data_IF_986170712796
#
_entry.id   IF_986170712796
#
_cell.length_a   1.000
_cell.length_b   1.000
_cell.length_c   1.000
_cell.angle_alpha   90.00
_cell.angle_beta   90.00
_cell.angle_gamma   90.00
#
_symmetry.space_group_name_H-M   'P 1'
#
loop_
_entity.id
_entity.type
_entity.pdbx_description
1 polymer ?
#
# COMPACT_ATOMS: atom_id res chain seq x y z
N UNK A 1 2.87 0.04 -65.96
CA UNK A 1 2.49 0.87 -65.37
C UNK A 1 3.31 0.45 -63.69
N UNK A 2 4.48 1.15 -63.91
CA UNK A 2 5.50 1.29 -62.86
C UNK A 2 5.01 1.92 -61.13
N UNK A 3 4.46 1.56 -60.66
CA UNK A 3 3.93 2.22 -59.35
C UNK A 3 5.08 2.27 -58.10
N UNK A 4 6.18 2.25 -57.27
CA UNK A 4 6.85 2.41 -56.82
C UNK A 4 7.31 0.89 -56.47
N UNK A 5 8.41 0.57 -56.67
CA UNK A 5 9.34 -0.92 -56.20
C UNK A 5 10.49 -0.55 -55.33
N UNK A 6 9.72 -0.03 -53.84
CA UNK A 6 10.43 0.31 -52.25
C UNK A 6 11.13 -1.14 -52.16
N UNK A 7 12.03 -1.26 -51.88
CA UNK A 7 12.80 -2.29 -50.98
C UNK A 7 12.23 -2.86 -49.86
N UNK A 8 11.75 -1.44 -48.81
CA UNK A 8 11.22 -1.87 -47.97
C UNK A 8 9.78 -2.69 -48.29
N UNK A 9 9.42 -1.98 -49.29
CA UNK A 9 7.56 -2.62 -49.43
C UNK A 9 7.76 -3.98 -49.17
N UNK A 10 8.54 -4.47 -50.23
CA UNK A 10 9.48 -5.83 -50.70
C UNK A 10 9.45 -6.75 -49.59
N UNK A 11 10.53 -5.74 -48.35
CA UNK A 11 11.04 -6.85 -47.17
C UNK A 11 10.07 -6.90 -46.44
N UNK A 12 9.39 -6.02 -45.79
CA UNK A 12 8.41 -5.91 -44.68
C UNK A 12 7.49 -5.84 -44.82
N UNK A 13 6.32 -6.07 -45.74
CA UNK A 13 5.05 -5.93 -46.18
C UNK A 13 4.90 -7.53 -45.56
N UNK A 14 3.91 -7.69 -44.18
CA UNK A 14 3.33 -8.70 -43.87
C UNK A 14 2.17 -9.03 -45.51
N UNK A 15 1.96 -10.59 -45.40
CA UNK A 15 0.69 -10.28 -46.18
C UNK A 15 -0.63 -11.74 -45.31
N UNK A 16 -1.52 -10.90 -45.27
CA UNK A 16 -2.65 -11.69 -44.50
C UNK A 16 -3.41 -12.61 -45.65
N UNK A 17 -3.58 -13.76 -45.55
CA UNK A 17 -4.11 -14.76 -45.81
C UNK A 17 -5.54 -14.73 -45.64
N UNK A 18 -6.96 -14.52 -46.18
CA UNK A 18 -7.88 -14.96 -45.95
C UNK A 18 -8.40 -15.96 -47.02
N UNK A 19 -8.60 -17.11 -46.69
CA UNK A 19 -9.55 -18.67 -47.51
C UNK A 19 -10.89 -18.82 -47.01
N UNK A 20 -11.49 -19.02 -48.45
CA UNK A 20 -12.79 -19.21 -48.52
C UNK A 20 -12.82 -20.21 -49.34
N UNK A 21 -14.53 -20.90 -48.61
CA UNK A 21 -14.13 -22.38 -49.76
C UNK A 21 -15.57 -22.26 -50.17
N UNK A 22 -16.27 -22.42 -50.91
CA UNK A 22 -17.33 -21.88 -51.80
C UNK A 22 -18.02 -23.43 -51.07
N UNK A 23 -19.37 -23.51 -50.09
CA UNK A 23 -19.77 -24.81 -50.05
C UNK A 23 -20.50 -26.03 -50.85
N UNK A 24 -21.53 -24.88 -51.87
CA UNK A 24 -21.70 -25.19 -53.16
C UNK A 24 -21.08 -25.53 -53.98
N UNK A 25 -19.88 -25.51 -54.13
CA UNK A 25 -19.42 -25.62 -55.79
C UNK A 25 -17.06 -26.25 -55.09
N UNK A 26 -17.70 -26.60 -54.01
CA UNK A 26 -16.27 -26.61 -53.02
C UNK A 26 -14.76 -25.85 -53.70
N UNK A 27 -15.35 -24.56 -54.59
CA UNK A 27 -14.37 -23.64 -54.69
C UNK A 27 -13.41 -22.84 -53.88
N UNK A 28 -11.97 -23.43 -53.72
CA UNK A 28 -11.33 -22.48 -52.64
C UNK A 28 -11.28 -21.07 -53.64
N UNK A 29 -11.11 -20.28 -52.79
CA UNK A 29 -10.45 -18.92 -52.98
C UNK A 29 -10.04 -17.97 -52.29
N UNK A 30 -8.47 -18.14 -51.66
CA UNK A 30 -7.31 -17.43 -50.94
C UNK A 30 -7.40 -16.12 -51.74
N UNK A 31 -7.41 -15.01 -50.93
CA UNK A 31 -6.67 -13.72 -51.52
C UNK A 31 -5.83 -13.06 -50.44
N UNK A 32 -5.09 -12.44 -50.76
CA UNK A 32 -4.20 -11.98 -50.16
C UNK A 32 -3.85 -10.58 -49.89
N UNK A 33 -4.26 -9.92 -48.91
CA UNK A 33 -4.28 -8.98 -48.24
C UNK A 33 -2.76 -8.44 -47.83
N UNK A 34 -2.20 -7.34 -48.96
CA UNK A 34 -0.80 -7.18 -47.90
C UNK A 34 -0.87 -6.30 -47.03
N UNK A 35 -0.35 -5.84 -45.76
CA UNK A 35 -0.36 -5.38 -44.52
C UNK A 35 1.04 -4.53 -44.14
N UNK A 36 1.16 -3.45 -43.65
CA UNK A 36 2.38 -2.73 -43.14
C UNK A 36 2.32 -2.77 -41.54
N UNK A 37 0.91 -2.58 -40.69
CA UNK A 37 1.18 -2.07 -39.51
C UNK A 37 0.27 -3.34 -38.70
N UNK A 38 0.63 -4.24 -37.82
CA UNK A 38 0.08 -5.08 -36.56
C UNK A 38 -0.10 -4.16 -35.63
N UNK A 39 -1.72 -3.87 -35.27
CA UNK A 39 -1.73 -3.72 -33.92
C UNK A 39 -1.70 -4.61 -33.11
N UNK A 40 -0.56 -4.42 -32.33
CA UNK A 40 -0.29 -5.16 -31.22
C UNK A 40 -1.31 -5.01 -29.65
N UNK A 41 -1.96 -5.52 -29.15
CA UNK A 41 -2.40 -5.37 -27.49
C UNK A 41 -1.15 -4.72 -26.75
N UNK A 42 -1.69 -3.13 -26.44
CA UNK A 42 -0.30 -2.56 -25.28
C UNK A 42 -0.57 -3.45 -23.94
N UNK A 43 0.56 -4.02 -23.88
CA UNK A 43 1.15 -4.77 -22.46
C UNK A 43 0.35 -3.82 -21.65
N UNK A 44 -0.37 -4.54 -20.49
CA UNK A 44 -1.15 -3.85 -19.18
C UNK A 44 -0.15 -4.00 -18.33
N UNK A 45 0.12 -2.87 -17.88
CA UNK A 45 1.26 -2.85 -16.44
C UNK A 45 0.63 -4.04 -15.70
N UNK A 46 0.82 -4.94 -15.47
CA UNK A 46 1.05 -6.02 -14.47
C UNK A 46 1.80 -5.77 -12.77
N UNK A 47 2.46 -4.56 -12.79
CA UNK A 47 2.97 -4.56 -11.49
C UNK A 47 3.05 -2.77 -11.32
N UNK A 48 2.42 -2.38 -10.12
CA UNK A 48 2.16 -1.24 -9.55
C UNK A 48 3.73 -0.92 -8.24
N UNK A 49 4.11 0.41 -8.96
CA UNK A 49 5.44 0.61 -7.39
C UNK A 49 4.73 1.62 -7.02
N UNK A 50 4.60 1.78 -5.47
CA UNK A 50 4.36 2.50 -4.33
C UNK A 50 5.84 3.09 -3.74
N UNK A 51 5.83 4.28 -3.29
CA UNK A 51 6.79 4.83 -2.50
C UNK A 51 6.14 4.53 -0.69
N UNK A 52 6.91 3.74 -0.24
CA UNK A 52 6.40 3.55 1.69
C UNK A 52 7.53 3.92 2.21
N UNK A 53 6.95 5.11 2.99
CA UNK A 53 7.27 5.44 4.09
C UNK A 53 7.16 4.76 5.33
N UNK A 54 7.98 4.19 5.75
CA UNK A 54 8.51 3.38 6.71
C UNK A 54 9.06 4.15 8.06
N UNK A 55 8.23 4.34 8.63
CA UNK A 55 7.82 4.85 10.45
C UNK A 55 8.43 4.27 11.38
N UNK A 56 9.54 4.23 11.67
CA UNK A 56 9.88 3.80 13.25
C UNK A 56 9.83 3.94 14.46
N UNK A 57 9.64 3.17 15.46
CA UNK A 57 9.61 4.09 16.49
C UNK A 57 10.84 4.33 17.35
N UNK A 58 11.84 3.30 17.56
CA UNK A 58 13.14 4.42 18.15
C UNK A 58 13.78 3.58 16.75
N UNK A 59 14.23 3.57 15.73
CA UNK A 59 15.15 3.12 14.59
C UNK A 59 15.60 5.08 14.24
N UNK A 60 16.73 5.48 13.64
CA UNK A 60 17.47 6.59 13.21
C UNK A 60 17.97 6.61 11.60
N UNK A 61 17.74 6.83 10.97
CA UNK A 61 16.33 7.61 10.62
C UNK A 61 14.75 7.29 11.14
N UNK A 62 14.16 7.95 11.60
CA UNK A 62 12.83 7.81 11.80
C UNK A 62 12.06 7.02 10.74
N UNK A 63 11.93 8.04 9.56
CA UNK A 63 11.38 7.30 8.30
C UNK A 63 12.49 7.41 7.31
N UNK A 64 11.96 6.48 6.63
CA UNK A 64 12.88 5.79 5.94
C UNK A 64 11.91 5.39 4.56
N UNK A 65 12.07 5.81 3.20
CA UNK A 65 11.24 6.18 2.17
C UNK A 65 11.67 5.05 1.32
N UNK A 66 10.90 3.90 0.70
CA UNK A 66 11.09 2.67 0.20
C UNK A 66 10.19 2.52 -1.40
N UNK A 67 10.72 2.19 -2.47
CA UNK A 67 10.36 1.24 -3.52
C UNK A 67 9.64 0.73 -3.40
N UNK A 68 8.45 0.25 -3.44
CA UNK A 68 7.85 -1.50 -3.59
C UNK A 68 7.20 -1.78 -4.74
N UNK A 69 7.65 -2.75 -5.67
CA UNK A 69 6.73 -3.10 -6.70
C UNK A 69 5.36 -4.47 -6.24
N UNK A 70 4.52 -4.28 -6.85
CA UNK A 70 3.96 -5.66 -6.78
C UNK A 70 2.97 -5.74 -7.40
N UNK A 71 2.56 -6.91 -7.82
CA UNK A 71 1.38 -7.30 -8.97
C UNK A 71 0.15 -5.97 -8.81
N UNK A 72 -0.31 -5.96 -9.77
CA UNK A 72 -1.42 -4.62 -10.25
C UNK A 72 -2.92 -5.35 -9.31
N UNK A 73 -2.38 -6.91 -9.82
CA UNK A 73 -3.85 -7.25 -9.13
C UNK A 73 -3.53 -7.97 -7.45
N UNK A 74 -2.55 -7.57 -6.84
CA UNK A 74 -2.34 -8.52 -5.73
C UNK A 74 -3.37 -7.73 -4.62
N UNK A 75 -3.52 -8.31 -3.86
CA UNK A 75 -4.09 -8.39 -2.04
C UNK A 75 -3.52 -6.76 -1.51
N UNK A 76 -3.83 -6.18 -0.60
CA UNK A 76 -3.41 -5.60 0.37
C UNK A 76 -2.77 -6.29 1.44
N UNK A 77 -3.04 -7.58 1.45
CA UNK A 77 -2.79 -8.98 2.21
C UNK A 77 -1.12 -8.85 2.07
N UNK A 78 -0.95 -9.22 0.45
CA UNK A 78 0.73 -9.54 -0.06
C UNK A 78 1.16 -8.23 0.11
N UNK A 79 0.48 -7.17 -0.07
CA UNK A 79 1.09 -5.84 -0.17
C UNK A 79 1.78 -6.01 1.45
N UNK A 80 1.12 -6.07 2.17
CA UNK A 80 1.32 -6.35 4.08
C UNK A 80 2.69 -7.01 4.04
N UNK A 81 2.53 -8.16 3.27
CA UNK A 81 3.70 -9.49 4.05
C UNK A 81 4.76 -8.96 3.33
N UNK A 82 4.95 -8.27 1.93
CA UNK A 82 5.68 -7.97 1.45
C UNK A 82 7.03 -6.71 2.41
N UNK A 83 5.42 -6.13 2.73
CA UNK A 83 6.30 -4.43 3.19
C UNK A 83 7.17 -5.13 4.76
N UNK A 84 6.27 -5.83 5.64
CA UNK A 84 6.48 -6.57 6.63
C UNK A 84 7.95 -7.30 6.02
N UNK A 85 8.59 -8.19 5.49
CA UNK A 85 9.28 -8.85 5.24
C UNK A 85 10.76 -7.96 4.77
N UNK A 86 10.64 -7.25 4.13
CA UNK A 86 11.52 -6.01 3.67
C UNK A 86 12.14 -4.87 4.66
N UNK A 87 10.79 -4.57 6.02
CA UNK A 87 11.04 -3.82 6.85
C UNK A 87 12.12 -4.28 8.34
N UNK A 88 11.46 -6.03 8.13
CA UNK A 88 11.38 -6.83 9.13
C UNK A 88 10.78 -6.38 10.24
N UNK A 89 9.73 -5.59 10.23
CA UNK A 89 8.42 -5.37 11.26
C UNK A 89 7.45 -6.43 11.16
N UNK A 90 7.24 -7.55 12.19
CA UNK A 90 6.07 -8.42 11.98
C UNK A 90 4.99 -7.53 11.45
N UNK A 91 4.08 -8.55 11.02
CA UNK A 91 2.42 -7.88 10.77
C UNK A 91 1.79 -7.28 11.77
N UNK A 92 1.81 -8.14 12.85
CA UNK A 92 0.68 -7.35 14.11
C UNK A 92 1.13 -6.20 14.53
N UNK A 93 2.27 -5.62 14.25
CA UNK A 93 3.20 -4.59 14.79
C UNK A 93 3.43 -3.54 13.04
N UNK A 94 2.31 -3.78 12.23
CA UNK A 94 2.73 -2.74 10.81
C UNK A 94 0.86 -2.67 10.69
N UNK A 95 1.22 -1.28 10.07
CA UNK A 95 -0.19 -0.39 10.01
C UNK A 95 0.05 0.23 8.92
N UNK A 96 -0.62 -0.11 7.77
CA UNK A 96 -0.52 0.53 6.61
C UNK A 96 -1.44 1.95 6.51
N UNK A 97 -1.19 2.84 6.28
CA UNK A 97 -1.71 4.15 6.38
C UNK A 97 -1.96 4.72 4.74
N UNK A 98 -2.83 5.80 4.50
CA UNK A 98 -3.09 6.77 3.50
C UNK A 98 -3.20 8.46 4.53
N UNK A 99 -2.20 9.49 3.84
CA UNK A 99 -2.37 10.24 4.86
C UNK A 99 -2.42 11.56 3.06
N UNK A 100 -3.66 12.13 3.57
CA UNK A 100 -3.94 13.06 2.54
C UNK A 100 -4.83 14.24 3.30
N UNK A 101 -4.54 15.53 2.62
CA UNK A 101 -5.08 16.27 3.61
C UNK A 101 -6.64 16.63 3.25
N UNK A 102 -7.13 16.18 2.37
CA UNK A 102 -8.79 15.99 2.58
C UNK A 102 -9.19 15.01 3.40
N UNK A 103 -8.97 13.74 3.20
CA UNK A 103 -9.42 12.86 4.18
C UNK A 103 -8.56 12.57 5.44
N UNK A 104 -7.69 13.17 5.77
CA UNK A 104 -6.46 13.08 6.72
C UNK A 104 -6.36 11.77 6.78
N UNK A 105 -6.26 10.89 7.62
CA UNK A 105 -5.97 9.43 8.22
C UNK A 105 -6.45 8.35 7.47
N UNK A 106 -5.94 7.53 6.81
CA UNK A 106 -7.08 5.98 6.11
C UNK A 106 -6.61 5.29 6.31
N UNK A 107 -7.17 3.96 7.27
CA UNK A 107 -5.79 2.60 6.90
C UNK A 107 -6.51 1.72 6.05
N UNK A 108 -5.61 1.05 5.82
CA UNK A 108 -5.75 0.12 4.61
C UNK A 108 -5.75 -1.08 4.99
N UNK A 109 -6.95 -1.34 6.14
CA UNK A 109 -7.89 -2.74 6.95
C UNK A 109 -7.77 -3.41 6.74
N UNK A 110 -8.27 -3.56 5.05
CA UNK A 110 -9.35 -4.54 4.49
C UNK A 110 -8.45 -5.60 3.94
N UNK A 111 -8.07 -6.08 4.10
CA UNK A 111 -7.07 -7.44 3.74
C UNK A 111 -7.57 -8.19 1.68
N UNK A 112 -8.61 -8.10 1.67
CA UNK A 112 -9.10 -8.49 0.60
C UNK A 112 -9.21 -7.20 -0.30
N UNK A 113 -8.62 -6.26 -0.08
CA UNK A 113 -8.66 -5.27 -0.97
C UNK A 113 -7.91 -5.29 -2.13
N UNK A 114 -8.04 -4.57 -3.22
CA UNK A 114 -7.19 -4.80 -4.85
C UNK A 114 -6.34 -3.80 -4.76
N UNK A 115 -4.97 -4.20 -4.83
CA UNK A 115 -4.14 -2.39 -4.89
C UNK A 115 -4.62 -1.47 -5.89
N UNK A 116 -4.13 -2.42 -7.31
CA UNK A 116 -4.68 -1.10 -8.16
C UNK A 116 -6.12 -0.61 -7.87
N UNK A 117 -6.89 -1.21 -7.11
CA UNK A 117 -8.43 -0.18 -6.96
C UNK A 117 -8.11 0.72 -6.02
N UNK A 118 -7.10 0.58 -4.96
CA UNK A 118 -7.10 1.35 -4.17
C UNK A 118 -6.27 2.62 -3.89
N UNK A 119 -4.84 2.15 -4.90
CA UNK A 119 -3.89 3.33 -5.08
C UNK A 119 -3.53 3.48 -6.15
N UNK A 120 -3.20 4.49 -6.45
CA UNK A 120 -2.25 5.13 -7.77
C UNK A 120 -0.69 4.61 -7.68
N UNK A 121 -0.36 4.42 -9.03
CA UNK A 121 0.99 4.50 -9.17
C UNK A 121 1.78 5.09 -8.78
N UNK A 122 3.10 5.11 -7.91
CA UNK A 122 4.24 6.17 -7.29
C UNK A 122 3.36 6.38 -5.75
N UNK A 123 2.20 6.06 -5.49
CA UNK A 123 1.15 6.97 -4.44
C UNK A 123 2.34 6.76 -2.98
N UNK A 124 2.08 7.52 -2.04
CA UNK A 124 2.95 7.66 -1.32
C UNK A 124 2.03 6.57 -0.03
N UNK A 125 3.08 5.83 0.34
CA UNK A 125 1.93 5.02 1.65
C UNK A 125 2.94 5.06 3.11
N UNK A 126 2.57 5.08 3.92
CA UNK A 126 2.88 4.99 5.56
C UNK A 126 3.07 3.66 5.89
N UNK A 127 4.05 3.09 6.62
CA UNK A 127 4.31 1.86 7.20
C UNK A 127 4.67 1.91 7.91
N UNK A 128 3.66 1.92 8.86
CA UNK A 128 3.54 2.46 10.75
C UNK A 128 3.93 1.08 11.63
N UNK A 129 5.37 1.42 12.08
CA UNK A 129 5.64 0.23 13.56
C UNK A 129 4.97 0.73 14.61
N UNK A 130 3.80 -0.51 15.67
CA UNK A 130 3.32 -0.28 16.47
C UNK A 130 3.87 -1.20 17.27
N UNK A 131 3.93 0.08 18.77
CA UNK A 131 4.68 -0.72 19.57
C UNK A 131 3.92 -2.23 20.12
N UNK A 132 4.88 -3.30 20.39
CA UNK A 132 4.20 -4.82 20.76
C UNK A 132 3.23 -4.88 21.93
N UNK A 133 1.69 -5.37 21.14
CA UNK A 133 0.26 -5.52 22.50
C UNK A 133 1.23 -6.17 23.75
N UNK A 134 0.86 -5.62 25.07
CA UNK A 134 1.34 -6.38 25.96
C UNK A 134 -0.05 -7.67 26.40
N UNK A 135 0.36 -8.80 25.80
CA UNK A 135 -0.43 -10.06 26.25
C UNK A 135 -0.14 -10.68 27.23
N UNK A 136 -0.52 -10.50 28.56
CA UNK A 136 -0.63 -10.90 29.90
C UNK A 136 -1.50 -12.01 29.68
N UNK A 137 -0.74 -13.14 29.37
CA UNK A 137 -1.18 -14.30 29.57
C UNK A 137 -0.43 -14.93 30.73
N UNK A 138 -1.36 -15.24 31.69
CA UNK A 138 -1.61 -15.72 33.02
C UNK A 138 -1.67 -17.13 32.81
N UNK A 139 -0.25 -17.64 32.48
CA UNK A 139 -0.68 -19.27 32.55
C UNK A 139 -0.96 -19.65 33.45
N UNK A 140 -2.09 -20.02 33.83
CA UNK A 140 -2.90 -20.30 35.00
C UNK A 140 -2.33 -21.94 35.13
N UNK A 141 -1.58 -22.51 35.55
CA UNK A 141 -1.21 -23.41 36.99
C UNK A 141 -1.64 -23.08 37.78
N UNK A 142 -2.81 -23.03 38.28
CA UNK A 142 -3.12 -23.22 39.76
C UNK A 142 -5.00 -23.30 39.98
N UNK A 143 -5.79 -23.87 39.97
CA UNK A 143 -6.93 -24.23 40.70
C UNK A 143 -7.01 -23.66 41.75
N UNK A 144 -7.93 -22.64 41.64
CA UNK A 144 -9.05 -22.22 42.87
C UNK A 144 -9.57 -20.67 42.59
N UNK A 145 -10.94 -20.88 42.53
CA UNK A 145 -11.82 -19.71 42.45
C UNK A 145 -12.01 -18.60 41.61
N UNK A 146 -12.84 -18.64 41.05
CA UNK A 146 -13.85 -17.97 40.26
C UNK A 146 -13.60 -16.58 40.68
N UNK A 147 -12.72 -15.56 39.38
CA UNK A 147 -12.73 -14.33 39.47
C UNK A 147 -12.37 -13.89 37.97
N UNK A 148 -13.07 -13.26 37.37
CA UNK A 148 -12.77 -12.66 35.93
C UNK A 148 -11.77 -12.05 36.21
N UNK A 149 -10.58 -13.04 35.13
CA UNK A 149 -9.64 -12.41 34.35
C UNK A 149 -9.67 -11.41 33.38
N UNK A 150 -10.42 -10.33 33.83
CA UNK A 150 -10.24 -9.40 32.84
C UNK A 150 -8.93 -8.42 32.25
N UNK A 151 -8.69 -9.48 31.03
CA UNK A 151 -7.03 -8.60 31.02
C UNK A 151 -7.09 -7.66 30.42
N UNK A 152 -6.09 -6.63 31.00
CA UNK A 152 -6.00 -5.29 30.40
C UNK A 152 -6.27 -4.96 28.85
N UNK A 153 -7.55 -4.46 28.13
CA UNK A 153 -7.72 -4.48 26.68
C UNK A 153 -6.54 -3.39 26.97
N UNK A 154 -5.97 -3.08 25.60
CA UNK A 154 -5.12 -1.90 24.92
C UNK A 154 -5.49 -1.85 23.40
N UNK A 155 -5.85 -1.04 22.98
CA UNK A 155 -5.86 -0.18 21.77
C UNK A 155 -4.48 0.76 21.88
N UNK A 156 -4.28 0.66 20.07
CA UNK A 156 -3.08 1.24 19.28
C UNK A 156 -4.14 2.05 18.99
N UNK A 157 -3.59 3.72 19.59
CA UNK A 157 -3.73 5.02 18.90
C UNK A 157 -2.57 5.33 17.78
N UNK A 158 -3.73 5.70 16.83
CA UNK A 158 -2.57 6.37 15.61
C UNK A 158 -2.91 8.04 15.14
N UNK A 159 -2.22 8.81 14.53
CA UNK A 159 -2.08 9.79 14.90
C UNK A 159 -1.42 10.51 13.93
N UNK A 160 -1.65 12.18 13.49
CA UNK A 160 -0.59 12.63 12.64
C UNK A 160 -0.76 14.86 13.04
N UNK A 161 0.21 15.13 12.88
CA UNK A 161 -0.02 16.45 13.71
C UNK A 161 -0.41 17.33 12.46
N UNK A 162 -1.17 18.35 12.42
CA UNK A 162 -1.88 19.04 11.49
C UNK A 162 -1.36 20.68 12.43
N UNK A 163 -1.24 21.90 11.45
CA UNK A 163 -0.81 22.97 11.59
C UNK A 163 -2.14 23.87 11.10
N UNK A 164 -2.70 24.90 11.33
CA UNK A 164 -3.67 26.23 11.10
C UNK A 164 -4.59 25.65 11.74
N UNK A 165 -6.05 26.54 11.39
CA UNK A 165 -7.12 26.59 12.50
C UNK A 165 -8.45 26.52 11.65
N UNK A 166 -9.28 25.75 12.13
CA UNK A 166 -10.32 24.50 11.54
C UNK A 166 -9.91 23.70 10.00
N UNK A 167 -10.58 24.02 9.09
CA UNK A 167 -10.67 22.98 7.91
C UNK A 167 -9.19 23.20 7.06
N UNK A 168 -8.91 24.75 7.36
CA UNK A 168 -7.66 24.72 6.69
C UNK A 168 -6.18 24.92 6.98
N UNK A 169 -6.42 23.53 8.13
CA UNK A 169 -4.59 23.06 8.29
C UNK A 169 -4.08 22.31 7.45
N UNK A 170 -2.98 22.10 7.56
CA UNK A 170 -1.93 21.42 6.90
C UNK A 170 -1.73 19.84 7.95
N UNK A 171 -1.57 18.73 7.57
CA UNK A 171 -0.65 17.96 8.10
C UNK A 171 0.29 17.81 8.09
N UNK A 172 1.45 17.46 8.57
CA UNK A 172 3.22 17.81 8.72
C UNK A 172 3.38 16.63 9.14
N UNK A 173 4.86 16.43 9.47
CA UNK A 173 5.43 14.98 9.58
C UNK A 173 4.76 13.82 9.15
N UNK A 174 5.76 12.87 10.24
CA UNK A 174 5.40 11.75 9.91
C UNK A 174 3.72 10.74 11.33
N UNK A 175 3.16 10.50 11.27
CA UNK A 175 2.41 9.62 11.84
C UNK A 175 3.08 9.05 12.92
N UNK A 176 2.25 9.00 14.34
CA UNK A 176 2.37 8.29 15.32
C UNK A 176 2.19 7.04 15.70
N UNK A 177 2.25 6.41 16.64
CA UNK A 177 1.45 5.27 17.25
C UNK A 177 1.62 5.25 18.94
N UNK A 178 1.18 4.79 20.03
CA UNK A 178 1.39 4.40 20.98
C UNK A 178 -0.02 3.39 21.27
N UNK A 179 0.58 2.41 22.44
CA UNK A 179 -0.10 2.36 23.25
C UNK A 179 -1.03 2.68 24.40
N UNK A 180 -2.39 2.79 24.41
CA UNK A 180 -2.90 2.65 25.60
C UNK A 180 -3.86 2.09 26.15
N UNK A 181 -4.49 1.97 27.38
CA UNK A 181 -5.30 1.12 27.74
C UNK A 181 -6.53 1.67 27.73
N UNK A 182 -8.07 1.01 27.40
CA UNK A 182 -9.05 0.79 26.73
C UNK A 182 -9.79 1.95 28.30
N UNK A 183 -9.50 1.70 29.32
CA UNK A 183 -9.64 2.26 30.39
C UNK A 183 -8.98 3.59 31.34
N UNK A 184 -8.26 3.89 29.99
CA UNK A 184 -6.96 5.06 30.22
C UNK A 184 -7.68 6.30 30.25
N UNK A 185 -7.57 7.03 31.72
CA UNK A 185 -8.20 8.49 31.70
C UNK A 185 -7.66 9.57 31.11
N UNK A 186 -8.23 10.93 30.37
CA UNK A 186 -7.50 11.67 29.43
C UNK A 186 -6.33 11.88 29.44
N UNK A 187 -6.13 12.43 31.00
CA UNK A 187 -4.81 13.45 31.47
C UNK A 187 -3.76 11.52 31.03
N UNK A 188 -3.49 10.10 31.17
CA UNK A 188 -3.28 9.29 30.86
C UNK A 188 -2.55 9.62 29.22
N UNK A 189 -3.65 9.63 28.25
CA UNK A 189 -3.69 9.79 27.02
C UNK A 189 -2.78 10.72 26.64
N UNK A 190 -3.30 12.08 27.34
CA UNK A 190 -2.69 13.23 26.61
C UNK A 190 -0.95 12.61 27.05
N UNK A 191 -0.79 12.41 28.36
CA UNK A 191 0.93 11.84 29.04
C UNK A 191 1.35 10.88 27.31
N UNK A 192 0.75 9.91 27.35
CA UNK A 192 1.14 9.07 26.78
C UNK A 192 1.72 9.38 24.65
N UNK A 193 0.84 10.37 24.45
CA UNK A 193 0.85 10.97 23.19
C UNK A 193 2.29 12.10 23.15
N UNK A 194 2.23 12.79 24.24
CA UNK A 194 3.31 13.79 24.36
C UNK A 194 4.67 12.91 24.36
N UNK A 195 4.61 11.52 25.13
CA UNK A 195 6.03 11.05 25.55
C UNK A 195 6.02 10.20 24.16
N UNK A 196 5.05 10.01 23.66
CA UNK A 196 5.70 9.14 21.56
C UNK A 196 6.29 10.90 20.91
N UNK A 197 5.52 12.10 20.92
CA UNK A 197 5.96 12.76 20.19
C UNK A 197 7.75 13.74 21.05
N UNK A 198 8.05 12.81 22.04
CA UNK A 198 9.05 13.56 22.89
C UNK A 198 10.20 14.16 21.74
N UNK A 199 10.28 13.44 20.66
CA UNK A 199 11.68 13.79 20.04
C UNK A 199 11.26 14.97 18.90
N UNK A 200 10.20 15.42 18.89
CA UNK A 200 9.68 16.63 18.24
C UNK A 200 9.48 17.59 19.09
N UNK A 201 8.99 17.64 20.50
CA UNK A 201 9.22 18.53 21.18
C UNK A 201 10.25 19.20 21.69
N UNK A 202 11.17 20.27 21.57
CA UNK A 202 12.29 20.70 21.77
C UNK A 202 12.27 20.99 23.34
N UNK A 203 13.49 20.26 23.97
CA UNK A 203 13.62 20.87 25.55
C UNK A 203 13.93 22.21 25.44
N UNK A 204 13.07 23.05 25.53
CA UNK A 204 13.14 24.15 25.36
C UNK A 204 11.82 25.19 26.14
N UNK A 205 11.60 24.46 27.69
CA UNK A 205 11.13 25.33 28.44
C UNK A 205 12.00 25.80 29.53
N UNK A 206 12.84 25.76 29.90
CA UNK A 206 13.35 26.22 31.20
C UNK A 206 12.62 26.65 32.19
N UNK A 207 12.46 26.83 33.37
CA UNK A 207 11.61 27.02 34.33
C UNK A 207 11.39 28.27 34.39
#
# INVERSE_FOLDING_TARGET
MRCNSSFIHDLFQAQLRSSLVCRSCGKHSNTFDPYLFLSLPVPTRLTHTLLVNAVFLNRSPRVVQNGVSIESLATIRELRDKISRLLKIPEKQLVLLLIGQDFGLKELAKDTDIVQEMLEDMQDIYALETPKPTVSYTAANSAASGSHSGGEQQLTLVWTNRVGIGNQGRIFGSPFSTLVSREASHKQIQLDILNAMRSLLKHDVDM
#
